data_IF_118769956875
#
_entry.id   IF_118769956875
#
_cell.length_a   1.000
_cell.length_b   1.000
_cell.length_c   1.000
_cell.angle_alpha   90.00
_cell.angle_beta   90.00
_cell.angle_gamma   90.00
#
_symmetry.space_group_name_H-M   'P 1'
#
loop_
_entity.id
_entity.type
_entity.pdbx_description
1 polymer ?
#
# COMPACT_ATOMS: atom_id res chain seq x y z
N UNK A 1 13.51 -2.11 -9.93
CA UNK A 1 13.74 -1.56 -8.89
C UNK A 1 12.72 -2.28 -7.88
N UNK A 2 13.86 -3.46 -6.94
CA UNK A 2 13.24 -4.61 -6.43
C UNK A 2 12.21 -3.62 -5.04
N UNK A 3 12.28 -2.41 -4.47
CA UNK A 3 11.89 -1.88 -3.43
C UNK A 3 10.31 -1.92 -3.88
N UNK A 4 10.20 -1.06 -5.22
CA UNK A 4 8.94 -0.70 -5.61
C UNK A 4 8.26 -1.65 -5.91
N UNK A 5 8.80 -2.64 -6.44
CA UNK A 5 7.65 -3.93 -6.94
C UNK A 5 7.68 -4.73 -5.95
N UNK A 6 8.06 -5.00 -4.40
CA UNK A 6 8.25 -5.46 -3.18
C UNK A 6 6.58 -4.99 -2.78
N UNK A 7 6.86 -3.61 -2.69
CA UNK A 7 6.32 -2.47 -1.56
C UNK A 7 4.76 -2.77 -2.68
N UNK A 8 4.80 -2.61 -3.91
CA UNK A 8 3.29 -3.03 -4.70
C UNK A 8 2.75 -4.46 -4.65
N UNK A 9 3.62 -5.33 -4.69
CA UNK A 9 2.99 -6.57 -4.33
C UNK A 9 2.33 -6.93 -3.36
N UNK A 10 2.82 -5.97 -2.15
CA UNK A 10 2.39 -6.61 -0.30
C UNK A 10 1.31 -5.42 -0.45
N UNK A 11 1.40 -4.43 -0.79
CA UNK A 11 0.10 -3.39 -0.87
C UNK A 11 -1.05 -4.32 -1.50
N UNK A 12 -1.02 -4.89 -2.88
CA UNK A 12 -1.67 -5.91 -3.42
C UNK A 12 -2.29 -7.10 -2.52
N UNK A 13 -1.32 -7.60 -1.86
CA UNK A 13 -1.55 -8.98 -1.60
C UNK A 13 -2.36 -8.56 0.37
N UNK A 14 -2.69 -7.36 0.77
CA UNK A 14 -3.14 -7.06 1.97
C UNK A 14 -4.25 -5.75 1.60
N UNK A 15 -4.72 -5.97 0.14
CA UNK A 15 -5.45 -5.60 -0.02
C UNK A 15 -7.01 -5.89 0.53
N UNK A 16 -8.07 -4.49 0.37
CA UNK A 16 -9.12 -4.64 1.16
C UNK A 16 -10.45 -3.92 0.21
N UNK A 17 -11.22 -4.96 -0.49
CA UNK A 17 -12.04 -4.15 -1.39
C UNK A 17 -13.39 -3.14 -0.72
N UNK A 18 -13.56 -4.24 0.06
CA UNK A 18 -15.05 -2.89 0.99
C UNK A 18 -14.62 -1.64 1.29
N UNK A 19 -13.24 -1.67 2.01
CA UNK A 19 -12.49 -0.70 2.35
C UNK A 19 -11.67 0.34 1.10
N UNK A 20 -11.83 -0.03 0.24
CA UNK A 20 -11.14 0.14 -1.04
C UNK A 20 -12.94 1.10 -1.96
N UNK A 21 -13.76 0.23 -2.09
CA UNK A 21 -14.76 0.93 -2.33
C UNK A 21 -15.34 2.33 -1.71
N UNK A 22 -15.44 2.10 -0.31
CA UNK A 22 -15.36 2.89 0.38
C UNK A 22 -14.29 4.91 0.40
N UNK A 23 -13.66 4.36 0.32
CA UNK A 23 -12.09 5.10 0.30
C UNK A 23 -12.20 5.52 -1.57
N UNK A 24 -12.56 4.87 -2.25
CA UNK A 24 -12.83 5.62 -3.60
C UNK A 24 -13.79 6.67 -3.83
N UNK A 25 -15.20 6.20 -3.18
CA UNK A 25 -16.31 6.69 -3.07
C UNK A 25 -16.31 8.09 -2.56
N UNK A 26 -15.27 8.26 -0.82
CA UNK A 26 -14.98 8.88 -0.65
C UNK A 26 -13.86 10.35 -1.34
N UNK A 27 -13.43 9.81 -2.01
CA UNK A 27 -12.55 10.55 -3.00
C UNK A 27 -13.03 11.06 -4.35
N UNK A 28 -14.70 10.49 -4.52
CA UNK A 28 -15.21 10.96 -6.00
C UNK A 28 -15.12 10.24 -7.04
N UNK A 29 -14.44 9.09 -6.65
CA UNK A 29 -14.50 8.16 -7.02
C UNK A 29 -13.17 8.29 -8.13
N UNK A 30 -12.74 9.50 -7.88
CA UNK A 30 -11.21 9.90 -9.08
C UNK A 30 -10.06 8.87 -9.02
N UNK A 31 -9.84 7.69 -8.11
CA UNK A 31 -8.66 7.16 -8.03
C UNK A 31 -8.66 5.80 -7.20
N UNK A 32 -7.98 4.74 -7.71
CA UNK A 32 -8.58 3.45 -7.17
C UNK A 32 -7.62 3.43 -5.84
N UNK A 33 -8.39 2.63 -4.74
CA UNK A 33 -7.65 2.00 -3.58
C UNK A 33 -7.04 0.94 -3.36
N UNK A 34 -6.11 0.17 -2.61
CA UNK A 34 -6.02 -1.26 -2.40
C UNK A 34 -6.85 -0.92 -0.78
N UNK A 35 -7.68 -0.19 -0.38
CA UNK A 35 -8.45 -0.41 0.94
C UNK A 35 -7.51 -0.18 2.27
N UNK A 36 -6.41 -0.14 2.56
CA UNK A 36 -5.29 -0.39 3.39
C UNK A 36 -5.20 1.10 4.47
N UNK A 37 -5.67 0.61 5.56
CA UNK A 37 -5.54 1.97 6.17
C UNK A 37 -4.49 2.25 7.01
N UNK A 38 -4.08 3.69 6.89
CA UNK A 38 -3.21 4.39 7.64
C UNK A 38 -2.37 3.41 8.02
N UNK A 39 -2.52 2.87 9.65
CA UNK A 39 -1.49 2.39 10.12
C UNK A 39 -0.88 1.21 9.46
N UNK A 40 -1.94 -0.29 8.72
CA UNK A 40 -1.30 -1.20 8.15
C UNK A 40 -0.55 -0.79 6.99
N UNK A 41 -0.70 0.41 6.53
CA UNK A 41 -0.14 0.80 4.97
C UNK A 41 1.54 1.20 5.27
N UNK A 42 1.60 1.98 6.93
CA UNK A 42 2.59 2.45 7.21
C UNK A 42 3.47 1.56 8.09
N UNK A 43 2.50 0.21 8.55
CA UNK A 43 4.01 -0.68 8.67
C UNK A 43 3.92 -1.44 8.13
N UNK A 44 3.64 -1.88 7.06
CA UNK A 44 4.03 -2.74 5.85
C UNK A 44 4.85 -1.81 5.13
N UNK A 45 4.77 -0.68 4.80
CA UNK A 45 5.73 0.33 4.11
C UNK A 45 7.34 0.64 5.12
N UNK A 46 7.01 0.11 6.81
CA UNK A 46 8.54 0.32 7.48
C UNK A 46 9.02 -1.10 6.93
N UNK A 47 8.41 -2.14 6.96
CA UNK A 47 8.94 -3.91 6.89
C UNK A 47 9.93 -3.14 5.40
N UNK A 48 8.79 -3.07 4.69
CA UNK A 48 9.54 -3.25 2.90
C UNK A 48 10.71 -2.38 2.95
N UNK A 49 10.60 -1.31 3.53
CA UNK A 49 11.68 -0.12 3.41
C UNK A 49 13.33 -0.79 4.19
N UNK A 50 13.12 -1.52 5.60
CA UNK A 50 13.82 -2.08 5.91
C UNK A 50 14.33 -3.04 5.29
N UNK A 51 13.71 -3.70 4.39
CA UNK A 51 13.88 -5.44 3.87
C UNK A 51 15.12 -5.21 2.47
N UNK A 52 14.80 -3.74 2.39
CA UNK A 52 15.08 -3.15 0.62
C UNK A 52 16.36 -1.63 1.23
N UNK A 53 16.84 -1.45 2.41
CA UNK A 53 17.50 -0.54 3.03
C UNK A 53 18.34 -0.12 2.16
N UNK A 54 19.71 -1.12 1.33
CA UNK A 54 20.68 -0.78 0.02
C UNK A 54 20.17 -0.62 -0.96
N UNK A 55 18.98 -0.64 -1.39
CA UNK A 55 18.17 0.03 -2.57
C UNK A 55 18.05 1.60 -2.15
N UNK A 56 17.12 1.63 -0.86
CA UNK A 56 16.52 2.67 -0.89
C UNK A 56 17.47 4.00 -0.10
N UNK A 57 18.64 3.63 0.37
CA UNK A 57 19.14 4.33 0.86
C UNK A 57 20.34 5.37 0.40
#
# INVERSE_FOLDING_TARGET
MNFILALENTFKQNENPENAFAMAKYMKNNFPFFGIKTEERRRIFKEIWKENKEEVS
#
